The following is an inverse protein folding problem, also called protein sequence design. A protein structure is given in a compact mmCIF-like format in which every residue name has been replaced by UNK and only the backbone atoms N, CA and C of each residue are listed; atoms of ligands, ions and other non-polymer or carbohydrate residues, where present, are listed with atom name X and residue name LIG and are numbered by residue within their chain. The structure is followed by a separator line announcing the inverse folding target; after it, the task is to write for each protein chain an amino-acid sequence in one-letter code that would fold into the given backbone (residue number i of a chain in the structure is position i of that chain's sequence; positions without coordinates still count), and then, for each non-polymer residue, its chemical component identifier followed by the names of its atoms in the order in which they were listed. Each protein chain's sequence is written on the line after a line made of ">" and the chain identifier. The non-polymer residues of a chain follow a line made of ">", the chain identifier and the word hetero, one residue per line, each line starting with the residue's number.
data_IF_884294430788
#
_entry.id   IF_884294430788
#
_cell.length_a   1.000
_cell.length_b   1.000
_cell.length_c   1.000
_cell.angle_alpha   90.00
_cell.angle_beta   90.00
_cell.angle_gamma   90.00
#
_symmetry.space_group_name_H-M   'P 1'
#
loop_
_entity.id
_entity.type
_entity.pdbx_description
1 polymer ?
#
# COMPACT_ATOMS: atom_id res chain seq x y z
N UNK A 1 13.32 1.83 -2.96
CA UNK A 1 12.51 1.99 -1.96
C UNK A 1 11.74 3.19 -2.37
N UNK A 2 10.39 3.37 -1.77
CA UNK A 2 9.77 4.72 -2.37
C UNK A 2 9.00 4.84 -0.71
N UNK A 3 9.06 5.91 -0.60
CA UNK A 3 8.59 6.49 0.61
C UNK A 3 7.67 7.74 0.07
N UNK A 4 6.44 7.79 0.88
CA UNK A 4 5.50 8.80 0.75
C UNK A 4 4.45 8.88 1.87
N UNK A 5 4.12 10.26 2.19
CA UNK A 5 3.39 10.90 2.44
C UNK A 5 3.59 12.55 2.83
N UNK A 6 3.01 13.59 2.86
CA UNK A 6 3.04 15.05 2.98
C UNK A 6 4.58 15.77 4.00
N UNK A 7 5.02 15.75 2.73
CA UNK A 7 6.61 16.02 3.07
C UNK A 7 6.44 17.40 3.87
N UNK A 8 5.81 18.09 4.82
CA UNK A 8 5.58 19.07 5.21
C UNK A 8 5.90 18.82 7.08
N UNK A 9 5.46 17.53 7.16
CA UNK A 9 5.77 16.96 8.89
C UNK A 9 6.83 16.19 8.98
N UNK A 10 7.59 15.89 7.73
CA UNK A 10 8.74 15.15 8.15
C UNK A 10 10.01 15.87 8.07
N UNK A 11 11.06 15.71 9.68
CA UNK A 11 12.16 16.29 9.28
C UNK A 11 13.36 16.54 8.18
N UNK A 12 13.44 17.43 7.60
CA UNK A 12 14.69 17.50 6.21
C UNK A 12 15.38 16.90 6.88
N UNK A 13 16.35 16.35 7.74
CA UNK A 13 17.29 15.32 8.09
C UNK A 13 17.02 13.74 7.83
N UNK A 14 15.50 13.43 7.98
CA UNK A 14 15.24 12.33 7.60
C UNK A 14 14.78 12.45 6.39
N UNK A 15 14.30 13.46 5.16
CA UNK A 15 13.90 13.36 4.31
C UNK A 15 15.42 13.19 3.30
N UNK A 16 16.45 14.05 3.68
CA UNK A 16 17.33 13.24 2.78
C UNK A 16 18.16 11.87 2.78
N UNK A 17 17.92 11.22 4.09
CA UNK A 17 18.52 9.59 4.14
C UNK A 17 17.50 9.21 3.54
N UNK A 18 16.12 9.97 2.88
CA UNK A 18 15.48 8.67 1.97
C UNK A 18 15.56 8.91 0.81
N UNK A 19 16.19 10.07 0.43
CA UNK A 19 16.57 10.64 -0.94
C UNK A 19 18.12 9.91 -1.27
N UNK A 20 18.77 9.89 -0.30
CA UNK A 20 19.96 9.27 -0.28
C UNK A 20 20.03 7.37 -0.17
N UNK A 21 18.86 7.00 0.32
CA UNK A 21 18.46 5.42 0.47
C UNK A 21 17.43 5.44 -1.29
N UNK A 22 17.03 6.00 -1.46
CA UNK A 22 16.58 6.04 -2.89
C UNK A 22 17.33 6.06 -4.26
N UNK A 23 18.43 7.05 -3.74
CA UNK A 23 19.52 7.27 -5.02
C UNK A 23 20.27 6.16 -5.16
N UNK A 24 20.43 5.33 -4.13
CA UNK A 24 21.57 4.21 -4.01
C UNK A 24 20.76 3.09 -4.37
N UNK A 25 19.60 2.54 -4.10
CA UNK A 25 18.79 1.60 -4.69
C UNK A 25 18.12 1.67 -6.00
N UNK A 26 18.28 2.72 -5.87
CA UNK A 26 17.32 3.30 -7.97
C UNK A 26 17.74 2.34 -9.20
N UNK A 27 18.77 1.85 -9.19
CA UNK A 27 19.24 0.33 -10.18
C UNK A 27 19.39 -0.85 -10.14
N UNK A 28 18.34 -1.10 -8.52
CA UNK A 28 17.95 -2.67 -8.12
C UNK A 28 16.62 -3.13 -8.72
N UNK A 29 16.63 -4.30 -9.10
CA UNK A 29 15.42 -4.56 -10.02
C UNK A 29 14.70 -5.66 -9.48
N UNK A 30 15.35 -6.75 -8.61
CA UNK A 30 14.76 -7.90 -8.06
C UNK A 30 13.76 -7.40 -6.91
N UNK A 31 13.26 -6.62 -6.27
CA UNK A 31 12.26 -6.33 -5.06
C UNK A 31 12.11 -4.96 -5.31
N UNK A 32 11.20 -4.18 -5.11
CA UNK A 32 10.64 -2.82 -4.95
C UNK A 32 9.97 -2.88 -3.30
N UNK A 33 10.71 -1.99 -2.23
CA UNK A 33 10.44 -1.79 -1.09
C UNK A 33 10.09 -0.82 -0.55
N UNK A 34 8.08 -0.71 -0.61
CA UNK A 34 7.69 0.59 -0.26
C UNK A 34 7.72 0.55 1.22
N UNK A 35 7.95 2.26 1.75
CA UNK A 35 7.59 2.21 3.10
C UNK A 35 6.64 3.35 2.98
N UNK A 36 5.36 3.01 3.76
CA UNK A 36 4.27 4.29 4.22
C UNK A 36 4.83 4.87 5.35
N UNK A 37 5.09 6.52 5.07
CA UNK A 37 5.65 7.03 6.43
C UNK A 37 4.43 8.05 6.24
N UNK A 38 4.12 8.28 7.57
CA UNK A 38 2.96 9.51 8.02
C UNK A 38 1.60 9.61 6.50
N UNK A 39 1.50 8.21 6.30
CA UNK A 39 0.69 7.80 5.16
C UNK A 39 -0.92 7.83 5.68
N UNK A 40 -1.88 8.05 4.75
CA UNK A 40 -2.96 7.59 5.04
C UNK A 40 -4.23 7.50 3.97
N UNK A 41 -4.65 6.36 3.77
CA UNK A 41 -5.69 6.38 2.39
C UNK A 41 -7.10 7.12 2.69
N UNK A 42 -7.47 7.12 3.29
CA UNK A 42 -8.37 8.64 2.96
C UNK A 42 -7.90 9.35 2.30
N UNK A 43 -6.97 10.18 3.12
CA UNK A 43 -6.23 11.36 2.48
C UNK A 43 -5.91 11.01 0.48
N UNK A 44 -5.10 10.09 0.66
CA UNK A 44 -4.33 9.62 -0.73
C UNK A 44 -5.67 9.97 -1.85
N UNK A 45 -6.93 8.95 -1.34
CA UNK A 45 -8.23 9.48 -2.07
C UNK A 45 -8.93 10.41 -2.96
N UNK A 46 -8.88 11.36 -1.47
CA UNK A 46 -8.95 12.99 -1.80
C UNK A 46 -8.18 13.51 -2.31
N UNK A 47 -6.70 13.46 -2.61
CA UNK A 47 -5.49 13.68 -3.46
C UNK A 47 -6.15 13.78 -4.58
N UNK A 48 -6.04 11.92 -4.54
CA UNK A 48 -6.71 11.85 -6.11
C UNK A 48 -7.73 12.58 -7.25
N UNK A 49 -8.95 12.41 -5.96
CA UNK A 49 -9.72 13.23 -6.62
C UNK A 49 -9.17 14.34 -6.96
N UNK A 50 -8.61 15.72 -5.65
CA UNK A 50 -8.56 16.74 -5.94
C UNK A 50 -7.83 16.72 -7.63
N UNK A 51 -6.84 16.15 -8.07
CA UNK A 51 -6.10 16.28 -8.54
C UNK A 51 -6.69 15.91 -9.95
N UNK A 52 -7.77 15.12 -10.13
CA UNK A 52 -8.93 14.83 -11.40
C UNK A 52 -9.33 16.10 -11.80
N UNK A 53 -9.82 16.90 -10.63
CA UNK A 53 -10.73 18.00 -10.55
C UNK A 53 -9.61 18.87 -11.36
N UNK A 54 -8.35 19.23 -10.52
CA UNK A 54 -7.53 19.93 -10.93
C UNK A 54 -6.99 20.20 -12.67
N UNK A 55 -7.00 18.67 -12.92
CA UNK A 55 -6.85 18.27 -14.68
C UNK A 55 -7.77 18.56 -15.42
N UNK A 56 -9.08 18.88 -14.72
CA UNK A 56 -10.37 19.38 -14.98
C UNK A 56 -10.96 18.22 -16.13
N UNK A 57 -10.77 16.82 -15.59
CA UNK A 57 -11.18 15.55 -15.97
C UNK A 57 -12.67 15.47 -16.29
N UNK A 58 -13.43 15.18 -17.73
CA UNK A 58 -14.69 15.25 -17.65
C UNK A 58 -15.83 14.21 -16.20
N UNK A 59 -16.38 14.23 -15.86
CA UNK A 59 -17.40 14.01 -14.70
C UNK A 59 -17.56 11.87 -15.58
N UNK A 60 -17.88 11.80 -16.74
CA UNK A 60 -17.97 10.48 -17.32
C UNK A 60 -16.80 10.02 -17.72
N UNK A 61 -15.18 10.70 -17.69
CA UNK A 61 -14.09 9.74 -17.74
C UNK A 61 -13.33 9.75 -16.49
N UNK A 62 -14.27 10.05 -15.09
CA UNK A 62 -13.95 9.73 -13.64
C UNK A 62 -14.50 7.89 -13.59
N UNK A 63 -13.73 7.14 -13.39
CA UNK A 63 -13.72 5.93 -13.16
C UNK A 63 -12.51 5.36 -12.36
N UNK A 64 -12.84 4.08 -12.09
CA UNK A 64 -11.91 2.92 -11.51
C UNK A 64 -10.80 3.78 -11.50
N UNK A 65 -10.11 3.43 -12.49
CA UNK A 65 -8.75 3.83 -13.65
C UNK A 65 -8.36 4.96 -13.47
N UNK A 66 -9.19 6.12 -13.54
CA UNK A 66 -9.11 7.41 -13.45
C UNK A 66 -8.46 7.87 -12.10
N UNK A 67 -8.99 7.08 -11.00
CA UNK A 67 -8.76 7.21 -9.55
C UNK A 67 -7.71 6.44 -9.20
N UNK A 68 -7.28 5.43 -9.30
CA UNK A 68 -6.28 4.67 -9.87
C UNK A 68 -4.44 5.17 -10.20
N UNK A 69 -4.81 5.80 -11.34
CA UNK A 69 -4.00 6.43 -11.65
C UNK A 69 -3.30 7.67 -11.02
N UNK A 70 -4.18 8.51 -9.89
CA UNK A 70 -3.80 9.61 -9.33
C UNK A 70 -3.41 8.89 -7.75
N UNK A 71 -3.56 8.20 -7.33
CA UNK A 71 -3.19 7.27 -6.07
C UNK A 71 -1.21 7.26 -6.23
N UNK A 72 -0.98 7.41 -4.95
CA UNK A 72 1.02 8.16 -4.78
C UNK A 72 1.01 7.02 -5.39
N UNK A 73 0.94 5.84 -5.38
CA UNK A 73 2.05 4.44 -6.47
C UNK A 73 1.04 4.18 -7.26
N UNK A 74 0.68 4.62 -8.05
CA UNK A 74 -0.35 3.79 -9.20
C UNK A 74 0.63 2.61 -10.19
N UNK A 75 2.04 2.70 -10.19
CA UNK A 75 2.76 1.19 -10.52
C UNK A 75 2.77 0.27 -9.81
N UNK A 76 2.49 0.23 -8.85
CA UNK A 76 2.24 -0.73 -7.84
C UNK A 76 1.02 -1.37 -7.64
N UNK A 77 1.50 -2.74 -8.12
CA UNK A 77 -0.10 -3.78 -8.37
C UNK A 77 -0.53 -3.44 -6.94
N UNK A 78 -1.90 -3.78 -6.90
CA UNK A 78 -2.66 -4.09 -5.29
C UNK A 78 -1.77 -5.68 -4.78
N UNK A 79 -1.62 -5.30 -3.45
CA UNK A 79 -1.14 -6.38 -2.52
C UNK A 79 -2.33 -7.23 -2.88
N UNK A 80 -1.73 -8.65 -3.05
CA UNK A 80 -2.53 -9.72 -2.58
C UNK A 80 -2.37 -10.04 -1.44
N UNK A 81 -1.91 -10.08 -0.11
CA UNK A 81 -1.68 -10.47 1.17
C UNK A 81 -1.10 -9.10 2.11
N UNK A 82 -1.55 -9.10 3.01
CA UNK A 82 -1.34 -8.10 4.29
C UNK A 82 -1.25 -8.79 5.61
N UNK A 83 -0.28 -8.80 6.05
CA UNK A 83 0.08 -8.87 7.27
C UNK A 83 0.03 -8.51 8.35
N UNK A 84 -1.37 -8.47 9.43
CA UNK A 84 -1.29 -7.31 10.66
C UNK A 84 -0.65 -7.98 11.43
N UNK A 85 0.09 -7.63 12.03
CA UNK A 85 0.83 -7.83 13.06
C UNK A 85 -0.05 -7.48 14.58
N UNK A 86 0.78 -7.69 15.61
CA UNK A 86 0.24 -7.37 17.26
C UNK A 86 -1.69 -7.58 18.04
N UNK A 87 -2.06 -8.31 17.11
CA UNK A 87 -3.17 -9.15 17.57
C UNK A 87 -4.35 -8.20 17.42
N UNK A 88 -4.14 -7.05 16.62
CA UNK A 88 -4.86 -5.65 15.60
C UNK A 88 -5.60 -5.98 14.63
N UNK A 89 -7.03 -6.22 14.01
CA UNK A 89 -7.80 -6.72 13.72
C UNK A 89 -8.41 -5.70 12.40
N UNK A 90 -7.66 -4.42 11.94
CA UNK A 90 -8.49 -3.47 11.72
C UNK A 90 -7.31 -2.96 10.77
N UNK A 91 -7.47 -1.98 9.70
CA UNK A 91 -6.92 -1.69 8.66
C UNK A 91 -6.04 -0.22 8.73
N UNK A 92 -6.65 0.21 9.54
CA UNK A 92 -6.32 1.35 10.57
C UNK A 92 -5.69 2.78 9.28
N UNK A 93 -6.59 2.86 8.20
CA UNK A 93 -6.61 4.02 7.03
C UNK A 93 -5.25 3.78 6.07
N UNK A 94 -5.23 2.20 6.03
CA UNK A 94 -3.56 2.04 5.39
C UNK A 94 -4.45 1.06 3.95
N UNK A 95 -4.11 1.67 3.18
CA UNK A 95 -4.07 1.19 1.52
C UNK A 95 -5.67 0.95 0.94
N UNK A 96 -6.37 1.52 1.40
CA UNK A 96 -8.22 2.00 1.80
C UNK A 96 -8.60 1.41 -0.02
N UNK A 97 -7.98 1.63 -0.71
CA UNK A 97 -8.17 1.69 -2.07
C UNK A 97 -7.70 0.21 -2.62
N UNK A 98 -6.36 0.19 -2.52
CA UNK A 98 -5.57 -0.93 -3.28
C UNK A 98 -6.10 -2.66 -2.25
N UNK A 99 -6.52 -2.52 -1.64
CA UNK A 99 -6.79 -3.34 -0.66
C UNK A 99 -8.48 -4.11 -0.64
N UNK A 100 -8.99 -3.38 -1.71
CA UNK A 100 -10.29 -3.78 -1.93
C UNK A 100 -10.23 -5.40 -1.81
N UNK A 101 -9.11 -5.82 -2.63
CA UNK A 101 -9.43 -7.72 -2.60
C UNK A 101 -8.39 -8.71 -2.35
N UNK A 102 -7.69 -7.87 -1.19
CA UNK A 102 -6.27 -8.42 -0.42
C UNK A 102 -6.62 -9.79 1.10
N UNK A 103 -6.06 -10.44 0.59
CA UNK A 103 -6.04 -11.18 1.54
C UNK A 103 -5.19 -10.83 2.76
N UNK A 104 -6.22 -11.21 3.83
CA UNK A 104 -5.65 -10.38 5.40
C UNK A 104 -5.26 -11.91 6.55
N UNK A 105 -3.92 -11.68 6.84
CA UNK A 105 -3.65 -12.82 7.82
C UNK A 105 -2.93 -11.48 9.22
N UNK A 106 -3.96 -12.09 10.05
CA UNK A 106 -3.89 -11.62 11.33
C UNK A 106 -2.86 -12.38 12.63
N UNK A 107 -1.71 -11.85 13.39
CA UNK A 107 -1.03 -12.31 13.80
C UNK A 107 -0.67 -11.40 15.51
N UNK A 108 -0.55 -12.24 16.79
CA UNK A 108 -0.46 -11.51 17.62
C UNK A 108 0.97 -10.98 18.12
N UNK A 109 1.96 -11.92 17.29
CA UNK A 109 3.30 -11.43 17.44
C UNK A 109 2.99 -9.91 17.09
N UNK A 110 4.67 -9.12 18.29
CA UNK A 110 4.59 -7.63 17.81
C UNK A 110 5.57 -7.67 17.02
N UNK A 111 5.79 -6.70 16.16
CA UNK A 111 6.39 -6.60 15.47
C UNK A 111 7.39 -6.50 15.27
N UNK A 112 8.31 -6.30 16.36
CA UNK A 112 9.80 -6.34 16.70
C UNK A 112 10.36 -7.61 17.11
N UNK A 113 9.29 -8.22 17.23
CA UNK A 113 9.92 -10.27 17.54
C UNK A 113 9.32 -10.77 15.89
N UNK A 114 8.51 -10.55 15.25
CA UNK A 114 8.13 -10.55 14.14
C UNK A 114 9.67 -11.46 13.06
N UNK A 115 9.01 -12.28 12.78
CA UNK A 115 10.61 -13.27 12.36
C UNK A 115 9.97 -13.94 10.95
N UNK A 116 11.15 -14.56 10.18
CA UNK A 116 11.11 -15.43 8.97
C UNK A 116 10.30 -16.74 8.95
N UNK A 117 10.14 -17.22 10.10
CA UNK A 117 8.89 -18.37 10.49
C UNK A 117 7.29 -18.09 10.34
N UNK A 118 7.25 -16.20 11.08
CA UNK A 118 6.52 -16.27 10.96
C UNK A 118 5.71 -15.76 10.15
N UNK A 119 6.72 -14.91 8.92
CA UNK A 119 6.16 -14.32 7.41
C UNK A 119 5.69 -15.96 6.60
N UNK A 120 6.76 -16.57 6.79
CA UNK A 120 6.18 -18.56 5.92
C UNK A 120 4.86 -18.96 6.78
N UNK A 121 4.51 -18.83 7.61
CA UNK A 121 3.76 -19.15 8.13
C UNK A 121 2.53 -18.59 7.66
N UNK A 122 2.51 -17.37 7.76
CA UNK A 122 1.55 -16.31 6.66
C UNK A 122 1.14 -16.59 5.38
N UNK A 123 2.45 -16.94 4.88
CA UNK A 123 2.44 -16.99 3.48
C UNK A 123 1.81 -18.46 3.21
N UNK A 124 2.57 -19.96 3.91
CA UNK A 124 1.23 -20.77 3.61
C UNK A 124 -0.38 -20.92 4.16
N UNK A 125 -0.46 -19.87 4.49
CA UNK A 125 -1.95 -19.81 5.33
C UNK A 125 -2.76 -19.23 4.11
N UNK A 126 -1.92 -17.79 3.37
CA UNK A 126 -2.53 -17.51 1.92
C UNK A 126 -2.58 -18.04 1.03
N UNK A 127 -1.70 -18.93 0.91
CA UNK A 127 -1.52 -20.38 -0.55
C UNK A 127 -2.69 -21.22 -0.23
N UNK A 128 -3.42 -21.43 0.82
CA UNK A 128 -4.51 -22.91 1.05
C UNK A 128 -5.61 -21.73 1.15
N UNK A 129 -6.21 -20.46 0.65
CA UNK A 129 -7.03 -19.98 0.26
C UNK A 129 -7.64 -19.91 -0.77
N UNK A 130 -8.84 -20.49 -1.31
CA UNK A 130 -9.29 -19.77 -2.50
C UNK A 130 -9.71 -18.40 -2.63
N UNK A 131 -9.02 -17.79 -3.52
CA UNK A 131 -9.60 -16.54 -3.87
C UNK A 131 -10.34 -16.27 -4.95
N UNK A 132 -11.74 -15.62 -4.02
CA UNK A 132 -12.89 -15.48 -5.20
C UNK A 132 -12.83 -13.59 -5.68
N UNK A 133 -12.86 -13.09 -6.74
CA UNK A 133 -12.92 -11.88 -7.12
C UNK A 133 -14.35 -11.55 -7.41
N UNK A 134 -15.71 -11.89 -6.18
CA UNK A 134 -16.75 -11.35 -6.59
C UNK A 134 -17.61 -11.79 -8.07
N UNK A 135 -16.95 -12.81 -8.08
CA UNK A 135 -17.48 -13.74 -9.70
C UNK A 135 -18.36 -14.55 -9.07
N UNK A 136 -19.87 -14.95 -9.75
CA UNK A 136 -20.58 -16.29 -9.37
C UNK A 136 -19.74 -17.18 -10.27
N UNK A 137 -18.92 -18.33 -10.07
CA UNK A 137 -18.54 -19.53 -10.53
C UNK A 137 -19.89 -19.86 -11.29
N UNK A 138 -19.56 -20.20 -12.62
CA UNK A 138 -20.50 -20.91 -13.53
C UNK A 138 -20.20 -21.95 -13.86
#
# INVERSE_FOLDING_TARGET
>A
MCIRDSDWRVPKGVLKRIEDAEELTKKNKTMTLNIAFNYGGRSEIVDAVQQLVRDKVPVNKIDEKAIRSRLYHPELADPDLVIRTSGEYRTSNFLLWEMAYTEMVFTDVLWPDFRREDLFSAVEEFQQRERRFGGLDK
#
